data_IF_838054621063
#
_entry.id   IF_838054621063
#
_cell.length_a   1.000
_cell.length_b   1.000
_cell.length_c   1.000
_cell.angle_alpha   90.00
_cell.angle_beta   90.00
_cell.angle_gamma   90.00
#
_symmetry.space_group_name_H-M   'P 1'
#
loop_
_entity.id
_entity.type
_entity.pdbx_description
1 polymer ?
#
# COMPACT_ATOMS: atom_id res chain seq x y z
N UNK A 1 -4.85 -16.58 -32.21
CA UNK A 1 -3.40 -16.97 -31.09
C UNK A 1 -2.77 -18.26 -32.19
N UNK A 2 -3.11 -19.14 -32.41
CA UNK A 2 -3.11 -20.15 -33.31
C UNK A 2 -2.64 -19.33 -34.77
N UNK A 3 -3.27 -18.53 -35.69
CA UNK A 3 -2.71 -17.32 -36.85
C UNK A 3 -1.49 -16.70 -36.81
N UNK A 4 -1.01 -16.45 -35.26
CA UNK A 4 0.48 -15.52 -35.44
C UNK A 4 1.72 -16.56 -35.20
N UNK A 5 1.30 -17.70 -34.72
CA UNK A 5 2.53 -18.96 -34.67
C UNK A 5 2.19 -19.61 -35.63
N UNK A 6 1.14 -20.33 -36.45
CA UNK A 6 1.75 -20.43 -37.92
C UNK A 6 1.56 -19.12 -38.84
N UNK A 7 1.83 -18.27 -38.49
CA UNK A 7 2.23 -17.07 -39.51
C UNK A 7 4.06 -17.10 -39.66
N UNK A 8 4.19 -17.60 -38.22
CA UNK A 8 5.72 -17.52 -37.46
C UNK A 8 6.44 -18.83 -38.21
N UNK A 9 5.85 -19.73 -37.72
CA UNK A 9 5.79 -21.75 -38.86
C UNK A 9 6.22 -21.18 -40.16
N UNK A 10 5.27 -20.27 -40.94
CA UNK A 10 5.48 -20.30 -42.26
C UNK A 10 6.49 -19.40 -42.62
N UNK A 11 6.93 -18.31 -42.18
CA UNK A 11 7.87 -17.52 -42.70
C UNK A 11 9.31 -18.20 -42.14
N UNK A 12 9.44 -19.11 -41.50
CA UNK A 12 10.69 -19.60 -40.72
C UNK A 12 10.99 -21.02 -41.96
N UNK A 13 9.80 -21.09 -42.95
CA UNK A 13 9.90 -22.57 -43.49
C UNK A 13 10.37 -21.70 -44.95
N UNK A 14 9.58 -20.83 -45.09
CA UNK A 14 9.93 -19.75 -46.14
C UNK A 14 10.95 -19.08 -46.59
N UNK A 15 12.10 -18.95 -45.46
CA UNK A 15 13.59 -18.54 -44.95
C UNK A 15 14.33 -19.61 -45.45
N UNK A 16 14.17 -20.74 -44.73
CA UNK A 16 14.69 -21.88 -45.20
C UNK A 16 14.86 -22.28 -46.40
N UNK A 17 13.54 -22.71 -47.16
CA UNK A 17 13.74 -22.78 -48.65
C UNK A 17 14.02 -21.83 -49.95
N UNK A 18 14.64 -20.26 -49.48
CA UNK A 18 15.04 -19.42 -50.31
C UNK A 18 16.59 -19.27 -50.12
N UNK A 19 17.07 -19.48 -51.35
CA UNK A 19 18.33 -18.93 -51.75
C UNK A 19 18.81 -17.83 -51.94
N UNK A 20 18.14 -17.08 -52.32
CA UNK A 20 18.05 -15.52 -52.29
C UNK A 20 18.60 -14.89 -50.96
N UNK A 21 20.08 -13.76 -51.14
CA UNK A 21 20.31 -13.17 -49.98
C UNK A 21 19.18 -12.66 -49.77
N UNK A 22 19.00 -11.16 -50.52
CA UNK A 22 18.39 -10.27 -50.13
C UNK A 22 16.34 -10.90 -49.54
N UNK A 23 16.02 -11.91 -50.35
CA UNK A 23 14.81 -12.11 -49.47
C UNK A 23 14.86 -13.03 -48.25
N UNK A 24 15.49 -13.55 -48.29
CA UNK A 24 15.99 -14.16 -46.83
C UNK A 24 16.54 -13.32 -45.86
N UNK A 25 16.81 -11.70 -46.15
CA UNK A 25 17.18 -11.26 -44.86
C UNK A 25 15.78 -10.30 -44.65
N UNK A 26 15.18 -10.16 -45.41
CA UNK A 26 13.77 -9.89 -45.29
C UNK A 26 12.80 -10.53 -44.55
N UNK A 27 12.70 -12.06 -45.00
CA UNK A 27 12.33 -12.73 -44.26
C UNK A 27 12.43 -12.73 -42.78
N UNK A 28 14.28 -12.81 -42.26
CA UNK A 28 14.57 -12.93 -41.49
C UNK A 28 13.93 -11.52 -40.26
N UNK A 29 13.85 -10.34 -40.79
CA UNK A 29 13.43 -9.85 -40.16
C UNK A 29 11.89 -9.68 -39.59
N UNK A 30 11.31 -10.29 -40.75
CA UNK A 30 10.02 -10.85 -40.33
C UNK A 30 9.42 -11.72 -39.43
N UNK A 31 10.10 -12.86 -39.65
CA UNK A 31 10.00 -14.07 -38.45
C UNK A 31 10.30 -12.95 -36.96
N UNK A 32 11.64 -12.64 -36.96
CA UNK A 32 12.17 -11.51 -35.45
C UNK A 32 10.94 -10.63 -35.09
N UNK A 33 9.77 -10.18 -35.84
CA UNK A 33 8.64 -9.35 -35.46
C UNK A 33 7.87 -10.36 -34.91
N UNK A 34 7.32 -11.22 -35.59
CA UNK A 34 6.68 -12.36 -35.48
C UNK A 34 7.07 -12.72 -33.99
N UNK A 35 8.03 -13.49 -33.70
CA UNK A 35 8.26 -14.08 -32.63
C UNK A 35 8.32 -12.91 -31.32
N UNK A 36 8.61 -11.40 -31.42
CA UNK A 36 8.73 -10.83 -30.55
C UNK A 36 7.17 -10.54 -29.92
N UNK A 37 6.23 -10.51 -31.11
CA UNK A 37 4.41 -10.68 -30.67
C UNK A 37 4.22 -11.98 -30.18
N UNK A 38 4.59 -12.55 -30.44
CA UNK A 38 4.17 -14.19 -29.65
C UNK A 38 4.88 -14.44 -28.00
N UNK A 39 6.14 -13.75 -28.35
CA UNK A 39 7.08 -13.88 -26.71
C UNK A 39 6.07 -12.69 -25.76
N UNK A 40 5.73 -11.79 -26.32
CA UNK A 40 4.65 -10.54 -25.83
C UNK A 40 3.53 -10.99 -24.99
N UNK A 41 2.70 -11.88 -25.77
CA UNK A 41 1.55 -12.89 -26.23
C UNK A 41 1.66 -14.00 -24.96
N UNK A 42 2.98 -14.45 -25.21
CA UNK A 42 2.99 -15.57 -24.00
C UNK A 42 3.31 -14.76 -22.75
N UNK A 43 3.73 -14.08 -22.06
CA UNK A 43 4.13 -13.24 -21.48
C UNK A 43 2.73 -12.61 -20.87
N UNK A 44 1.98 -12.07 -21.59
CA UNK A 44 0.45 -11.52 -21.15
C UNK A 44 0.20 -12.81 -20.53
N UNK A 45 -0.25 -13.83 -20.84
CA UNK A 45 -0.80 -15.13 -20.80
C UNK A 45 -0.26 -15.40 -19.34
N UNK A 46 0.46 -15.59 -19.11
CA UNK A 46 1.25 -16.29 -17.92
C UNK A 46 0.99 -15.18 -16.71
N UNK A 47 1.01 -13.56 -17.16
CA UNK A 47 0.84 -12.98 -15.91
C UNK A 47 -1.11 -13.02 -15.97
N UNK A 48 -1.68 -13.19 -16.57
CA UNK A 48 -3.56 -13.23 -16.57
C UNK A 48 -3.30 -14.43 -15.67
N UNK A 49 -2.74 -15.80 -16.02
CA UNK A 49 -3.32 -17.13 -15.19
C UNK A 49 -2.50 -16.66 -13.52
N UNK A 50 -1.59 -15.78 -13.71
CA UNK A 50 -0.94 -15.55 -11.98
C UNK A 50 -2.51 -14.62 -11.20
N UNK A 51 -2.63 -13.63 -12.28
CA UNK A 51 -2.94 -12.95 -11.65
C UNK A 51 -5.22 -13.49 -10.86
N UNK A 52 -5.10 -14.45 -12.05
CA UNK A 52 -6.61 -15.38 -11.87
C UNK A 52 -6.54 -16.17 -10.31
N UNK A 53 -5.21 -16.78 -10.42
CA UNK A 53 -4.45 -17.47 -9.53
C UNK A 53 -4.61 -16.85 -8.30
N UNK A 54 -4.07 -15.76 -8.02
CA UNK A 54 -3.53 -14.75 -6.74
C UNK A 54 -5.47 -14.49 -6.81
N UNK A 55 -6.26 -14.04 -7.38
CA UNK A 55 -7.99 -13.84 -7.14
C UNK A 55 -8.57 -14.91 -6.54
N UNK A 56 -8.41 -16.10 -7.03
CA UNK A 56 -9.12 -17.36 -6.68
C UNK A 56 -9.11 -17.73 -5.29
N UNK A 57 -7.71 -17.79 -5.00
CA UNK A 57 -6.70 -17.83 -3.34
C UNK A 57 -7.49 -17.06 -2.48
N UNK A 58 -7.53 -15.49 -3.02
CA UNK A 58 -8.56 -14.64 -1.99
C UNK A 58 -10.03 -14.77 -1.88
N UNK A 59 -10.47 -15.40 -2.83
CA UNK A 59 -11.63 -15.53 -3.12
C UNK A 59 -11.89 -16.33 -1.89
N UNK A 60 -11.26 -17.37 -1.63
CA UNK A 60 -11.45 -18.85 -1.02
C UNK A 60 -11.36 -18.57 0.05
N UNK A 61 -9.91 -17.84 0.37
CA UNK A 61 -9.55 -16.98 1.95
C UNK A 61 -10.78 -16.33 2.64
N UNK A 62 -11.57 -15.70 1.92
CA UNK A 62 -12.58 -14.87 2.18
C UNK A 62 -13.75 -15.44 2.55
N UNK A 63 -14.46 -16.73 1.58
CA UNK A 63 -15.62 -17.35 2.12
C UNK A 63 -15.11 -18.62 3.57
N UNK A 64 -13.56 -18.97 3.75
CA UNK A 64 -13.26 -19.38 4.88
C UNK A 64 -13.57 -18.78 5.91
N UNK A 65 -12.79 -17.09 5.78
CA UNK A 65 -13.38 -16.12 6.86
C UNK A 65 -14.48 -16.05 7.05
N UNK A 66 -15.61 -15.82 6.44
CA UNK A 66 -16.84 -16.04 6.36
C UNK A 66 -18.00 -16.81 6.99
N UNK A 67 -17.24 -18.05 6.80
CA UNK A 67 -17.72 -19.36 7.70
C UNK A 67 -16.94 -19.47 9.12
N UNK A 68 -15.75 -18.94 8.99
CA UNK A 68 -15.37 -19.20 10.25
C UNK A 68 -16.33 -18.25 11.22
N UNK A 69 -16.42 -16.99 11.00
CA UNK A 69 -17.24 -15.61 11.75
C UNK A 69 -18.53 -16.44 11.89
N UNK A 70 -19.46 -16.91 10.65
CA UNK A 70 -20.85 -17.46 11.02
C UNK A 70 -20.91 -18.53 12.75
N UNK A 71 -19.72 -19.32 12.50
CA UNK A 71 -19.69 -20.77 13.16
C UNK A 71 -19.48 -19.67 14.96
N UNK A 72 -19.09 -18.48 14.67
CA UNK A 72 -18.57 -17.67 15.91
C UNK A 72 -20.08 -16.94 16.24
N UNK A 73 -20.68 -16.59 15.55
CA UNK A 73 -21.91 -16.25 15.72
C UNK A 73 -23.13 -17.10 16.11
N UNK A 74 -23.26 -18.40 15.46
CA UNK A 74 -23.92 -19.65 16.38
C UNK A 74 -23.35 -19.65 17.67
N UNK A 75 -22.15 -20.09 18.00
CA UNK A 75 -21.58 -20.36 19.51
C UNK A 75 -22.43 -19.11 20.36
N UNK A 76 -22.00 -18.14 20.34
CA UNK A 76 -22.31 -16.66 20.78
C UNK A 76 -24.24 -16.78 20.84
N UNK A 77 -24.63 -17.03 19.59
CA UNK A 77 -26.01 -17.04 20.16
C UNK A 77 -26.81 -18.43 21.03
N UNK A 78 -26.02 -19.64 20.89
CA UNK A 78 -26.19 -20.57 21.42
C UNK A 78 -25.62 -20.78 23.14
N UNK A 79 -24.73 -19.67 23.64
CA UNK A 79 -24.15 -19.29 24.73
C UNK A 79 -25.47 -18.38 25.18
N UNK A 80 -25.38 -17.63 24.65
CA UNK A 80 -26.55 -16.60 25.45
C UNK A 80 -28.19 -17.00 25.19
N UNK A 81 -28.84 -18.11 24.21
CA UNK A 81 -29.91 -18.84 24.74
C UNK A 81 -29.49 -19.62 25.81
N UNK A 82 -28.68 -20.28 26.12
CA UNK A 82 -28.27 -20.96 27.52
C UNK A 82 -28.22 -20.10 28.73
N UNK A 83 -27.66 -19.14 28.31
CA UNK A 83 -27.68 -17.85 29.45
C UNK A 83 -29.00 -17.54 29.83
N UNK A 84 -29.95 -17.45 28.93
CA UNK A 84 -31.21 -16.45 29.49
C UNK A 84 -32.33 -17.38 29.85
N UNK A 85 -32.17 -19.10 29.74
CA UNK A 85 -32.50 -19.99 30.21
C UNK A 85 -32.32 -20.37 31.66
N UNK A 86 -30.96 -20.14 31.71
CA UNK A 86 -30.80 -20.68 33.63
C UNK A 86 -29.84 -19.51 33.73
N UNK A 87 -30.15 -18.22 34.54
CA UNK A 87 -28.79 -17.25 34.58
C UNK A 87 -28.14 -17.62 36.06
N UNK A 88 -28.18 -18.72 36.96
CA UNK A 88 -28.29 -19.10 37.92
C UNK A 88 -27.04 -20.71 37.70
N UNK A 89 -26.95 -20.93 36.58
CA UNK A 89 -25.87 -22.08 35.89
C UNK A 89 -24.86 -22.07 36.46
N UNK A 90 -23.94 -23.05 36.31
CA UNK A 90 -22.14 -23.01 37.31
C UNK A 90 -21.92 -22.11 35.71
N UNK A 91 -22.54 -22.06 34.71
CA UNK A 91 -21.45 -22.00 33.43
C UNK A 91 -21.99 -20.68 32.81
N UNK A 92 -21.99 -19.20 34.31
CA UNK A 92 -22.20 -17.99 33.86
C UNK A 92 -20.49 -17.51 33.85
N UNK A 93 -20.60 -17.72 32.11
CA UNK A 93 -19.67 -16.90 31.52
C UNK A 93 -19.78 -15.50 31.43
N UNK A 94 -21.24 -14.99 31.37
CA UNK A 94 -21.81 -13.91 31.40
C UNK A 94 -21.85 -13.40 29.27
N UNK A 95 -22.67 -12.63 29.15
CA UNK A 95 -23.57 -12.44 28.03
C UNK A 95 -22.05 -11.67 26.59
N UNK A 96 -21.07 -11.28 27.49
CA UNK A 96 -20.28 -10.35 26.52
C UNK A 96 -19.22 -11.49 25.96
N UNK A 97 -19.16 -11.20 24.28
CA UNK A 97 -17.86 -11.91 23.90
C UNK A 97 -16.80 -10.91 23.17
N UNK A 98 -16.07 -11.69 23.16
CA UNK A 98 -14.72 -10.88 22.91
C UNK A 98 -14.17 -12.22 21.89
N UNK A 99 -13.68 -11.71 20.37
CA UNK A 99 -13.16 -12.92 19.74
C UNK A 99 -12.38 -11.72 18.60
N UNK A 100 -11.04 -12.66 17.55
CA UNK A 100 -10.82 -11.71 16.75
C UNK A 100 -11.92 -11.94 15.18
N UNK A 101 -11.41 -10.49 14.95
CA UNK A 101 -12.77 -10.16 13.95
C UNK A 101 -12.47 -11.03 12.48
N UNK A 102 -10.84 -11.99 12.25
CA UNK A 102 -10.41 -12.69 11.82
C UNK A 102 -11.39 -13.57 11.57
N UNK A 103 -11.83 -14.14 12.93
CA UNK A 103 -12.79 -15.55 13.03
C UNK A 103 -11.69 -16.66 13.33
N UNK A 104 -10.63 -16.47 13.49
CA UNK A 104 -9.34 -17.37 13.52
C UNK A 104 -9.33 -18.16 15.16
N UNK A 105 -10.15 -17.92 15.80
CA UNK A 105 -9.81 -17.97 17.01
C UNK A 105 -11.33 -18.27 17.48
N UNK A 106 -12.12 -19.11 18.97
CA UNK A 106 -13.20 -19.05 19.33
C UNK A 106 -13.49 -17.47 20.73
N UNK A 107 -14.46 -17.29 20.54
CA UNK A 107 -14.82 -16.16 21.57
C UNK A 107 -14.62 -16.83 22.92
N UNK A 108 -14.12 -15.47 23.47
CA UNK A 108 -13.88 -15.62 25.38
C UNK A 108 -15.26 -14.86 25.62
N UNK A 109 -15.87 -15.23 26.18
CA UNK A 109 -17.07 -14.77 27.01
C UNK A 109 -16.57 -14.28 28.41
N UNK A 110 -17.27 -12.75 28.65
CA UNK A 110 -16.78 -12.00 30.09
C UNK A 110 -17.94 -11.60 30.45
N UNK A 111 -18.45 -11.55 31.48
CA UNK A 111 -19.40 -11.26 32.62
C UNK A 111 -19.05 -9.56 32.90
N UNK A 112 -19.38 -8.95 32.16
CA UNK A 112 -19.97 -7.28 32.23
C UNK A 112 -19.98 -7.07 34.06
N UNK A 113 -19.03 -6.43 34.92
CA UNK A 113 -19.43 -6.36 36.39
C UNK A 113 -19.56 -4.73 36.72
N UNK A 114 -18.83 -4.13 36.15
CA UNK A 114 -18.91 -2.66 35.78
C UNK A 114 -19.43 -1.92 34.50
N UNK A 115 -19.48 -1.14 34.25
CA UNK A 115 -20.16 -0.27 33.36
C UNK A 115 -19.49 -0.09 32.08
N UNK A 116 -20.04 -0.68 31.04
CA UNK A 116 -19.21 -0.74 29.19
C UNK A 116 -19.17 0.77 29.15
N UNK A 117 -18.80 1.41 29.02
CA UNK A 117 -17.99 2.89 28.61
C UNK A 117 -17.22 3.00 27.64
N UNK A 118 -18.39 4.16 26.62
CA UNK A 118 -17.47 4.50 25.49
C UNK A 118 -17.33 5.85 25.43
N UNK A 119 -15.98 6.13 25.04
CA UNK A 119 -15.66 7.32 25.21
C UNK A 119 -14.96 7.91 23.42
N UNK A 120 -15.52 9.37 23.27
CA UNK A 120 -14.99 9.66 22.06
C UNK A 120 -14.52 11.32 22.34
N UNK A 121 -12.86 11.41 21.70
CA UNK A 121 -12.61 12.45 21.80
C UNK A 121 -11.98 13.15 20.50
N UNK A 122 -12.21 14.62 20.58
CA UNK A 122 -12.22 15.66 19.25
C UNK A 122 -11.11 16.13 19.82
N UNK A 123 -10.63 16.44 18.32
CA UNK A 123 -9.31 17.73 18.57
C UNK A 123 -9.99 18.83 17.66
N UNK A 124 -9.49 19.80 18.76
CA UNK A 124 -10.16 21.09 18.14
C UNK A 124 -9.13 21.70 17.84
N UNK A 125 -9.02 22.80 16.73
CA UNK A 125 -7.39 23.64 16.52
C UNK A 125 -8.90 24.69 17.24
N UNK A 126 -8.18 25.72 18.04
CA UNK A 126 -7.83 27.08 18.58
C UNK A 126 -6.93 28.29 18.41
N UNK A 127 -7.47 29.09 17.64
CA UNK A 127 -6.59 29.97 17.45
C UNK A 127 -6.73 31.25 18.50
N UNK A 128 -5.43 31.84 19.13
CA UNK A 128 -6.03 32.82 19.88
C UNK A 128 -6.35 33.85 19.22
N UNK A 129 -7.37 35.14 19.48
CA UNK A 129 -7.41 36.06 18.80
C UNK A 129 -7.21 37.32 19.77
N UNK A 130 -6.84 38.70 19.27
CA UNK A 130 -6.46 39.65 20.20
C UNK A 130 -7.53 40.56 20.69
N UNK A 131 -9.19 39.95 20.12
CA UNK A 131 -10.29 40.39 20.72
C UNK A 131 -10.89 39.54 21.07
N UNK A 132 -11.43 38.88 22.09
CA UNK A 132 -12.95 38.11 21.58
C UNK A 132 -12.71 36.70 22.02
N UNK A 133 -13.77 35.70 21.88
CA UNK A 133 -13.34 34.23 22.14
C UNK A 133 -12.17 33.71 20.81
N UNK A 134 -11.37 32.77 21.31
CA UNK A 134 -10.62 32.04 20.73
C UNK A 134 -11.57 31.06 19.25
N UNK A 135 -11.16 31.20 17.93
CA UNK A 135 -11.69 30.54 16.70
C UNK A 135 -11.54 29.29 16.98
N UNK A 136 -12.42 28.43 16.78
CA UNK A 136 -12.22 27.07 16.59
C UNK A 136 -12.49 27.08 14.48
N UNK A 137 -11.11 26.71 14.20
CA UNK A 137 -11.44 26.58 12.29
C UNK A 137 -11.52 24.84 12.45
N UNK A 138 -11.05 24.09 12.77
CA UNK A 138 -11.04 22.30 12.75
C UNK A 138 -11.34 22.03 13.55
N UNK A 139 -12.58 20.67 13.17
CA UNK A 139 -12.75 19.64 14.57
C UNK A 139 -12.69 18.12 14.24
N UNK A 140 -11.78 17.84 14.82
CA UNK A 140 -11.54 16.09 13.94
C UNK A 140 -11.26 15.55 15.20
N UNK A 141 -12.20 14.59 15.25
CA UNK A 141 -12.23 12.88 16.44
C UNK A 141 -10.83 12.28 15.85
N UNK A 142 -10.42 12.08 17.12
CA UNK A 142 -9.15 11.98 17.82
C UNK A 142 -8.79 10.52 18.11
N UNK A 143 -9.80 10.31 18.82
CA UNK A 143 -9.65 8.89 19.22
C UNK A 143 -11.12 8.51 19.60
N UNK A 144 -11.09 7.13 19.41
CA UNK A 144 -12.64 6.15 20.14
C UNK A 144 -12.11 5.53 20.94
N UNK A 145 -12.21 5.49 22.50
CA UNK A 145 -12.03 4.25 23.04
C UNK A 145 -13.42 3.66 23.70
N UNK A 146 -13.36 2.25 23.67
CA UNK A 146 -14.36 1.62 25.05
C UNK A 146 -13.80 0.56 26.06
N UNK A 147 -14.15 0.85 27.03
CA UNK A 147 -13.31 0.46 28.36
C UNK A 147 -14.90 -0.32 28.79
N UNK A 148 -14.52 -1.72 29.53
CA UNK A 148 -14.43 -3.01 29.81
C UNK A 148 -14.46 -3.71 30.95
N UNK A 149 -14.78 -3.27 32.15
CA UNK A 149 -14.43 -4.20 33.27
C UNK A 149 -15.83 -5.47 33.60
N UNK A 150 -15.01 -6.29 34.12
CA UNK A 150 -15.36 -7.97 34.13
C UNK A 150 -15.04 -9.00 34.74
N UNK A 151 -15.48 -10.20 34.72
CA UNK A 151 -15.10 -10.90 35.40
C UNK A 151 -14.85 -12.15 34.33
N UNK A 152 -14.07 -12.79 34.02
CA UNK A 152 -13.86 -14.18 33.23
C UNK A 152 -13.88 -15.31 34.46
N UNK A 153 -14.92 -15.56 33.66
CA UNK A 153 -15.02 -17.43 34.86
C UNK A 153 -14.62 -18.29 34.25
N UNK A 154 -14.22 -19.15 34.81
CA UNK A 154 -13.18 -20.89 34.52
C UNK A 154 -14.10 -21.85 35.31
N UNK A 155 -14.16 -23.28 35.12
CA UNK A 155 -14.20 -24.14 35.98
C UNK A 155 -13.02 -24.69 36.95
N UNK A 156 -12.05 -23.46 36.60
CA UNK A 156 -11.22 -23.51 37.56
C UNK A 156 -10.63 -22.50 37.44
N UNK A 157 -9.29 -21.71 38.35
CA UNK A 157 -8.74 -20.72 38.09
C UNK A 157 -7.29 -21.05 37.28
N UNK A 158 -7.26 -22.54 36.56
CA UNK A 158 -6.36 -22.77 34.71
C UNK A 158 -6.97 -21.90 34.04
N UNK A 159 -8.20 -22.71 33.86
CA UNK A 159 -9.15 -21.91 32.37
C UNK A 159 -9.17 -21.04 32.43
N UNK A 160 -9.87 -20.21 33.08
CA UNK A 160 -9.66 -18.66 33.85
C UNK A 160 -8.70 -18.54 33.77
N UNK A 161 -7.34 -18.37 33.79
CA UNK A 161 -6.15 -18.00 33.62
C UNK A 161 -5.84 -18.37 31.66
N UNK A 162 -6.13 -19.27 31.30
CA UNK A 162 -5.80 -19.74 30.03
C UNK A 162 -6.75 -18.55 28.88
N UNK A 163 -7.84 -18.16 29.48
CA UNK A 163 -8.87 -16.90 28.81
C UNK A 163 -7.93 -15.39 28.74
N UNK A 164 -7.22 -15.39 30.11
CA UNK A 164 -6.85 -14.29 29.91
C UNK A 164 -5.69 -14.43 29.24
N UNK A 165 -4.74 -15.55 29.46
CA UNK A 165 -3.55 -15.29 28.49
C UNK A 165 -3.64 -15.20 27.01
N UNK A 166 -4.85 -15.51 26.79
CA UNK A 166 -5.42 -15.17 25.83
C UNK A 166 -5.71 -14.06 25.11
N UNK A 167 -6.04 -13.07 25.79
CA UNK A 167 -6.62 -11.58 25.45
C UNK A 167 -4.52 -11.38 25.99
N UNK A 168 -4.14 -11.99 26.65
CA UNK A 168 -2.68 -10.99 26.41
C UNK A 168 -1.98 -11.17 25.16
N UNK A 169 -2.48 -12.73 24.80
CA UNK A 169 -1.73 -12.86 23.61
C UNK A 169 -1.76 -11.88 22.32
N UNK A 170 -3.77 -11.77 22.40
CA UNK A 170 -4.09 -10.92 21.64
C UNK A 170 -3.73 -9.30 21.55
N UNK A 171 -3.11 -8.82 22.65
CA UNK A 171 -2.75 -7.51 23.11
C UNK A 171 -1.38 -7.65 22.37
N UNK A 172 -0.19 -8.79 22.65
CA UNK A 172 0.83 -8.46 22.41
C UNK A 172 0.70 -8.60 20.43
N UNK A 173 0.16 -9.44 20.02
CA UNK A 173 -0.08 -9.36 19.00
C UNK A 173 -0.77 -8.42 18.03
N UNK A 174 -1.23 -7.33 18.67
CA UNK A 174 -2.04 -6.56 18.15
C UNK A 174 -2.97 -6.98 17.24
N UNK A 175 -3.73 -7.66 17.46
CA UNK A 175 -5.05 -8.59 17.05
C UNK A 175 -6.54 -7.36 17.24
N UNK A 176 -6.87 -7.39 16.01
CA UNK A 176 -8.19 -6.78 15.64
C UNK A 176 -9.04 -7.79 16.26
N UNK A 177 -9.60 -7.09 17.16
CA UNK A 177 -11.10 -8.08 18.13
C UNK A 177 -12.38 -7.13 17.61
N UNK A 178 -13.41 -8.17 17.97
CA UNK A 178 -14.66 -7.88 17.79
C UNK A 178 -14.81 -7.85 19.14
N UNK A 179 -15.91 -6.87 19.99
CA UNK A 179 -16.36 -6.96 21.11
C UNK A 179 -18.03 -7.08 20.79
N UNK A 180 -18.72 -7.69 21.68
CA UNK A 180 -20.72 -8.21 21.35
C UNK A 180 -20.89 -8.15 22.91
N UNK A 181 -21.41 -7.20 23.12
CA UNK A 181 -21.91 -7.29 24.62
C UNK A 181 -23.39 -6.32 24.34
N UNK A 182 -23.31 -5.24 25.70
CA UNK A 182 -24.44 -4.12 25.13
C UNK A 182 -23.84 -3.15 24.44
N UNK A 183 -22.59 -2.74 24.15
CA UNK A 183 -22.24 -2.40 23.02
C UNK A 183 -21.94 -3.38 22.36
N UNK A 184 -21.97 -2.97 20.85
CA UNK A 184 -21.60 -4.02 19.96
C UNK A 184 -19.73 -2.97 18.94
N UNK A 185 -19.38 -3.32 18.81
CA UNK A 185 -17.71 -2.82 17.88
C UNK A 185 -17.19 -3.93 17.50
N UNK A 186 -16.58 -3.42 15.92
CA UNK A 186 -15.60 -4.54 15.35
C UNK A 186 -14.24 -3.43 15.56
N UNK A 187 -13.27 -3.99 14.77
CA UNK A 187 -12.02 -3.15 14.38
C UNK A 187 -11.37 -2.73 15.68
N UNK A 188 -11.25 -3.21 17.09
CA UNK A 188 -11.07 -3.13 18.19
C UNK A 188 -9.45 -3.70 17.93
N UNK A 189 -8.41 -2.41 18.74
CA UNK A 189 -7.31 -3.45 19.49
C UNK A 189 -7.31 -3.24 21.18
N UNK A 190 -6.49 -4.22 21.68
CA UNK A 190 -6.40 -3.44 23.24
C UNK A 190 -5.30 -2.61 23.10
N UNK A 191 -5.86 -1.64 24.27
CA UNK A 191 -4.64 -0.49 24.67
C UNK A 191 -4.05 -1.14 25.94
N UNK A 192 -4.97 -1.39 26.51
CA UNK A 192 -4.90 -1.50 28.24
C UNK A 192 -5.76 -3.35 28.76
N UNK A 193 -4.83 -3.64 29.17
CA UNK A 193 -5.42 -4.90 29.87
C UNK A 193 -4.69 -5.16 31.43
N UNK A 194 -5.62 -5.01 32.24
CA UNK A 194 -5.52 -5.05 33.46
C UNK A 194 -6.23 -6.55 34.39
N UNK A 195 -5.52 -6.99 35.40
CA UNK A 195 -5.86 -8.28 36.31
C UNK A 195 -5.83 -7.97 37.22
N UNK A 196 -7.09 -7.54 37.99
CA UNK A 196 -7.82 -7.65 39.60
C UNK A 196 -7.29 -8.90 39.90
N UNK A 197 -6.55 -9.14 41.17
CA UNK A 197 -6.14 -9.91 41.95
C UNK A 197 -7.91 -9.83 43.21
N UNK A 198 -8.69 -10.56 43.14
CA UNK A 198 -9.45 -10.70 44.46
C UNK A 198 -9.54 -11.40 44.82
N UNK A 199 -10.14 -12.09 45.54
CA UNK A 199 -10.97 -13.20 46.62
C UNK A 199 -11.68 -13.88 46.13
N UNK A 200 -11.68 -13.82 44.51
CA UNK A 200 -12.72 -14.67 43.61
C UNK A 200 -12.01 -15.99 43.04
N UNK A 201 -12.47 -17.08 43.61
CA UNK A 201 -11.56 -18.66 44.18
C UNK A 201 -11.33 -18.79 42.68
N UNK A 202 -12.11 -18.97 41.46
CA UNK A 202 -11.94 -19.56 40.07
C UNK A 202 -11.91 -18.00 38.81
N UNK A 203 -12.47 -17.15 39.43
CA UNK A 203 -12.81 -16.13 38.28
C UNK A 203 -12.02 -15.36 38.91
N UNK A 204 -11.32 -14.28 37.59
CA UNK A 204 -10.69 -12.94 37.54
C UNK A 204 -11.61 -11.60 37.45
N UNK A 205 -11.29 -10.98 37.91
CA UNK A 205 -11.41 -9.50 37.69
C UNK A 205 -10.38 -9.35 36.74
N UNK A 206 -10.80 -8.31 35.59
CA UNK A 206 -10.25 -7.73 34.35
C UNK A 206 -10.71 -6.44 34.28
N UNK A 207 -9.99 -5.47 33.50
CA UNK A 207 -10.64 -4.25 33.30
C UNK A 207 -9.62 -4.36 31.76
N UNK A 208 -10.54 -4.14 30.70
CA UNK A 208 -10.00 -4.16 29.07
C UNK A 208 -9.98 -2.84 28.47
N UNK A 209 -8.93 -1.96 28.56
CA UNK A 209 -8.95 -0.49 27.36
C UNK A 209 -9.33 -1.50 25.68
N UNK A 210 -10.05 -0.75 25.16
CA UNK A 210 -10.10 -1.07 23.55
C UNK A 210 -9.85 0.51 22.80
N UNK A 211 -9.26 0.53 22.04
CA UNK A 211 -9.23 1.27 21.10
C UNK A 211 -9.56 1.13 19.48
N UNK A 212 -10.26 2.01 19.05
CA UNK A 212 -11.13 2.00 17.51
C UNK A 212 -9.98 1.76 16.34
N UNK A 213 -9.74 1.12 15.69
CA UNK A 213 -8.65 0.95 14.30
C UNK A 213 -9.73 1.75 13.03
N UNK A 214 -9.15 2.60 12.31
CA UNK A 214 -9.85 3.28 11.29
C UNK A 214 -8.77 2.60 10.12
N UNK A 215 -9.35 1.73 9.55
CA UNK A 215 -8.29 0.87 8.67
C UNK A 215 -8.62 1.86 7.00
N UNK A 216 -7.40 2.18 6.91
CA UNK A 216 -7.04 3.44 5.21
C UNK A 216 -7.32 2.43 3.92
N UNK A 217 -8.49 2.29 3.88
CA UNK A 217 -8.76 1.25 2.54
C UNK A 217 -8.14 2.08 1.68
N UNK A 218 -7.02 1.78 1.15
CA UNK A 218 -6.14 1.76 -0.13
C UNK A 218 -7.13 1.13 -1.21
N UNK A 219 -7.46 1.77 -1.93
CA UNK A 219 -8.27 1.42 -2.75
C UNK A 219 -7.74 1.66 -4.20
N UNK A 220 -6.70 0.66 -4.44
CA UNK A 220 -5.65 0.74 -5.56
C UNK A 220 -6.42 0.17 -6.88
N UNK A 221 -7.00 1.61 -7.26
CA UNK A 221 -7.78 1.34 -8.57
C UNK A 221 -7.19 0.94 -9.78
N UNK A 222 -6.88 -0.59 -9.79
CA UNK A 222 -6.03 -1.34 -11.34
C UNK A 222 -6.80 -0.47 -12.03
N UNK A 223 -7.40 0.87 -12.56
CA UNK A 223 -7.95 1.39 -13.56
C UNK A 223 -6.67 1.20 -14.59
N UNK A 224 -6.68 0.75 -15.71
CA UNK A 224 -5.52 0.79 -16.83
C UNK A 224 -5.12 2.18 -17.19
N UNK A 225 -5.73 3.57 -16.67
CA UNK A 225 -5.62 4.24 -15.99
C UNK A 225 -4.44 5.35 -15.37
N UNK A 226 -4.06 4.16 -14.13
CA UNK A 226 -3.12 4.81 -13.29
C UNK A 226 -2.02 5.06 -14.39
N UNK A 227 -1.64 6.19 -14.73
CA UNK A 227 -0.64 6.56 -15.08
C UNK A 227 -0.06 7.17 -13.84
N UNK A 228 1.33 6.02 -13.61
CA UNK A 228 1.84 6.38 -12.62
C UNK A 228 2.22 8.00 -12.18
N UNK A 229 1.65 8.53 -11.05
CA UNK A 229 2.13 9.46 -10.93
C UNK A 229 3.36 9.46 -9.97
N UNK A 230 4.15 9.44 -10.91
CA UNK A 230 5.60 10.04 -10.65
C UNK A 230 5.24 11.70 -9.82
N UNK A 231 5.39 11.17 -8.98
CA UNK A 231 5.58 12.60 -7.78
C UNK A 231 6.32 13.50 -8.72
N UNK A 232 6.26 14.54 -9.39
CA UNK A 232 6.76 15.58 -9.90
C UNK A 232 6.88 16.64 -8.79
N UNK A 233 7.23 16.17 -7.99
CA UNK A 233 7.59 17.26 -7.22
C UNK A 233 9.67 17.39 -6.70
N UNK A 234 9.73 17.94 -8.04
CA UNK A 234 10.97 18.40 -8.09
C UNK A 234 10.84 19.54 -9.29
N UNK A 235 11.02 20.44 -8.36
CA UNK A 235 10.97 21.68 -8.99
C UNK A 235 12.35 21.51 -10.65
N UNK A 236 11.64 21.54 -11.54
CA UNK A 236 12.85 21.56 -12.76
C UNK A 236 13.84 22.70 -12.38
N UNK A 237 15.11 22.62 -11.79
CA UNK A 237 16.21 22.84 -12.47
C UNK A 237 16.57 23.23 -13.96
N UNK A 238 15.89 24.09 -14.35
CA UNK A 238 16.29 24.20 -15.64
C UNK A 238 17.64 23.95 -16.15
N UNK A 239 17.81 23.11 -17.43
CA UNK A 239 19.17 22.75 -17.83
C UNK A 239 19.72 21.15 -17.90
N UNK A 240 18.93 20.54 -16.66
CA UNK A 240 19.57 19.43 -15.86
C UNK A 240 19.42 18.31 -16.65
N UNK A 241 18.21 18.20 -17.42
CA UNK A 241 17.69 16.62 -17.72
C UNK A 241 17.34 16.50 -19.19
N UNK A 242 18.55 17.57 -20.20
CA UNK A 242 17.78 16.97 -21.41
C UNK A 242 19.02 16.10 -21.77
N UNK A 243 18.86 14.94 -21.50
CA UNK A 243 19.90 13.43 -22.00
C UNK A 243 20.46 13.91 -23.70
N UNK A 244 20.23 14.34 -24.48
CA UNK A 244 20.52 14.92 -25.52
C UNK A 244 21.49 15.94 -25.57
N UNK A 245 21.84 17.32 -24.92
CA UNK A 245 23.05 18.34 -24.55
C UNK A 245 23.49 18.37 -23.76
N UNK A 246 24.32 19.02 -23.67
CA UNK A 246 25.34 19.71 -22.66
C UNK A 246 24.77 21.14 -22.05
N UNK A 247 24.37 21.18 -20.38
CA UNK A 247 24.14 23.07 -20.11
C UNK A 247 25.26 23.05 -19.72
N UNK A 248 25.14 24.85 -19.87
CA UNK A 248 26.01 25.68 -18.94
C UNK A 248 25.19 26.90 -19.09
N UNK A 249 25.80 27.78 -17.89
CA UNK A 249 25.15 28.83 -17.69
C UNK A 249 26.03 30.17 -17.79
N UNK A 250 25.40 31.35 -18.55
CA UNK A 250 26.08 32.11 -19.62
C UNK A 250 26.46 33.09 -18.32
N UNK A 251 27.99 33.67 -18.54
CA UNK A 251 28.78 34.31 -17.56
C UNK A 251 28.59 35.62 -18.30
N UNK A 252 28.69 36.67 -17.34
CA UNK A 252 28.81 37.88 -17.61
C UNK A 252 29.98 38.19 -18.83
N UNK A 253 29.93 38.84 -19.65
CA UNK A 253 30.71 38.99 -20.48
C UNK A 253 30.72 38.10 -21.72
N UNK A 254 30.32 37.02 -21.56
CA UNK A 254 30.26 35.64 -23.00
C UNK A 254 29.50 36.48 -24.27
N UNK A 255 29.56 36.16 -25.45
CA UNK A 255 28.56 36.32 -26.47
C UNK A 255 28.18 34.73 -27.10
N UNK A 256 26.73 34.96 -27.48
CA UNK A 256 26.52 33.62 -28.18
C UNK A 256 27.68 33.01 -29.18
N UNK A 257 28.57 34.03 -30.04
CA UNK A 257 29.91 33.51 -31.19
C UNK A 257 30.51 33.18 -30.18
N UNK A 258 30.96 33.42 -28.59
CA UNK A 258 32.02 33.33 -28.32
C UNK A 258 31.75 31.62 -27.49
N UNK A 259 30.81 31.44 -27.33
CA UNK A 259 30.04 30.23 -26.90
C UNK A 259 30.37 28.99 -27.56
N UNK A 260 29.88 29.50 -29.30
CA UNK A 260 29.27 28.68 -30.13
C UNK A 260 31.08 28.17 -30.37
N UNK A 261 32.08 29.48 -30.74
CA UNK A 261 33.41 28.59 -30.74
C UNK A 261 33.82 27.55 -29.85
N UNK A 262 33.60 28.12 -28.59
CA UNK A 262 34.42 27.49 -27.34
C UNK A 262 33.47 26.02 -27.17
N UNK A 263 32.58 25.53 -28.29
CA UNK A 263 32.35 24.45 -27.71
C UNK A 263 31.66 23.32 -29.10
N UNK A 264 32.28 24.26 -30.16
CA UNK A 264 32.32 23.98 -31.83
C UNK A 264 30.91 23.46 -32.02
N UNK A 265 30.12 24.58 -31.74
CA UNK A 265 28.92 24.37 -32.60
C UNK A 265 28.24 25.81 -33.33
N UNK A 266 28.05 26.07 -34.39
CA UNK A 266 27.34 27.63 -34.59
C UNK A 266 26.26 28.34 -33.81
N UNK A 267 26.15 29.08 -34.08
CA UNK A 267 25.48 30.41 -33.15
C UNK A 267 24.08 29.81 -33.78
N UNK A 268 23.68 29.63 -35.30
CA UNK A 268 22.45 29.38 -35.73
C UNK A 268 21.97 28.13 -34.81
N UNK A 269 22.92 27.08 -34.64
CA UNK A 269 22.74 25.76 -34.18
C UNK A 269 21.85 26.57 -32.36
N UNK A 270 22.96 27.14 -31.66
CA UNK A 270 22.41 27.55 -30.30
C UNK A 270 21.39 28.52 -30.52
N UNK A 271 21.18 29.52 -31.55
CA UNK A 271 19.62 30.06 -31.51
C UNK A 271 18.58 29.22 -31.70
N UNK A 272 18.37 28.04 -32.82
CA UNK A 272 17.53 26.63 -32.59
C UNK A 272 17.31 26.20 -31.71
N UNK A 273 18.32 25.73 -30.73
CA UNK A 273 18.33 24.74 -29.19
C UNK A 273 18.03 25.31 -28.26
N UNK A 274 18.08 26.92 -27.89
CA UNK A 274 17.78 27.22 -27.22
C UNK A 274 16.56 28.46 -27.60
N UNK A 275 16.34 28.54 -28.59
CA UNK A 275 15.31 29.10 -28.78
C UNK A 275 15.10 30.83 -28.55
N UNK A 276 16.43 31.06 -29.07
CA UNK A 276 17.06 32.51 -28.93
C UNK A 276 16.50 33.55 -30.47
N UNK A 277 15.84 34.32 -29.99
CA UNK A 277 15.53 35.18 -31.28
C UNK A 277 16.17 36.08 -31.61
N UNK A 278 16.97 37.13 -30.75
CA UNK A 278 17.70 37.96 -31.04
C UNK A 278 19.28 37.33 -30.23
N UNK A 279 20.33 37.29 -31.46
CA UNK A 279 21.81 36.23 -30.98
C UNK A 279 22.54 37.62 -30.39
N UNK A 280 22.04 38.60 -30.12
CA UNK A 280 23.15 39.76 -29.51
C UNK A 280 22.73 40.05 -28.01
N UNK A 281 21.60 39.15 -27.87
CA UNK A 281 20.94 39.71 -26.77
C UNK A 281 20.71 37.88 -25.94
N UNK A 282 21.57 37.83 -25.04
CA UNK A 282 21.75 36.70 -24.01
C UNK A 282 22.10 37.36 -22.65
N UNK A 283 21.41 36.81 -21.50
CA UNK A 283 21.72 37.42 -20.35
C UNK A 283 22.57 36.78 -19.53
N UNK A 284 23.40 37.45 -18.67
CA UNK A 284 24.31 36.68 -17.83
C UNK A 284 23.59 35.99 -16.40
N UNK A 285 23.76 34.60 -16.66
CA UNK A 285 23.09 33.77 -15.67
C UNK A 285 22.12 33.30 -16.48
N UNK A 286 21.90 33.20 -17.67
CA UNK A 286 20.86 32.23 -18.35
C UNK A 286 21.55 30.78 -18.59
N UNK A 287 20.66 30.01 -18.80
CA UNK A 287 20.88 28.81 -18.90
C UNK A 287 20.39 28.12 -20.35
N UNK A 288 21.81 27.70 -21.19
CA UNK A 288 22.21 27.62 -22.09
C UNK A 288 22.19 26.04 -22.96
N UNK A 289 22.17 25.38 -23.52
CA UNK A 289 22.48 24.05 -24.25
C UNK A 289 23.57 24.45 -25.08
N UNK A 290 24.44 23.93 -25.06
CA UNK A 290 25.84 24.57 -26.22
C UNK A 290 26.55 23.20 -26.79
N UNK A 291 25.56 21.69 -27.05
CA UNK A 291 26.09 20.71 -27.92
C UNK A 291 25.60 19.34 -27.65
N UNK A 292 25.78 18.40 -28.29
CA UNK A 292 25.29 17.35 -28.24
C UNK A 292 26.22 16.62 -26.73
N UNK A 293 25.36 15.60 -25.65
CA UNK A 293 26.02 14.94 -24.78
C UNK A 293 26.83 13.52 -25.99
N UNK A 294 28.28 13.70 -26.02
CA UNK A 294 28.91 12.90 -26.68
C UNK A 294 29.15 11.42 -25.17
N UNK A 295 28.57 10.72 -26.08
CA UNK A 295 29.46 9.41 -24.83
C UNK A 295 30.34 9.20 -24.97
N UNK A 296 31.50 9.61 -24.18
CA UNK A 296 32.57 9.41 -24.14
C UNK A 296 32.99 7.62 -23.60
N UNK A 297 33.13 7.04 -25.09
CA UNK A 297 33.42 5.37 -24.37
C UNK A 297 34.80 5.41 -23.80
N UNK A 298 34.70 5.05 -22.79
CA UNK A 298 36.29 5.10 -21.87
C UNK A 298 37.12 4.35 -23.05
N UNK A 299 38.10 5.11 -23.19
CA UNK A 299 39.59 5.28 -23.53
C UNK A 299 40.20 4.14 -22.16
N UNK A 300 40.52 2.95 -23.34
CA UNK A 300 41.23 1.94 -22.59
C UNK A 300 42.53 2.49 -21.75
N UNK A 301 42.61 2.29 -20.57
CA UNK A 301 43.96 1.99 -20.08
C UNK A 301 45.09 1.46 -20.92
N UNK A 302 45.63 2.35 -21.23
CA UNK A 302 47.09 1.98 -21.68
C UNK A 302 47.71 1.27 -20.77
N UNK A 303 48.41 0.25 -21.06
CA UNK A 303 49.09 -0.50 -20.00
C UNK A 303 50.95 -0.17 -20.70
N UNK A 304 51.18 1.14 -20.18
CA UNK A 304 52.82 1.49 -20.81
C UNK A 304 53.46 -0.15 -19.99
N UNK A 305 54.51 -0.74 -20.59
CA UNK A 305 55.21 -2.08 -20.39
C UNK A 305 56.36 -0.91 -19.20
#
# INVERSE_FOLDING_TARGET
MENSEQKGMDTYKKMQATNDKKEKAKLNTRWKKITKTVGADNNARKRYKKLRENAESERDALHKQQGDLAAIADKIAQHNAQFSIDPSSSSNEGHAAIYPSDGSQNPIFISPSDNESEDTTSNVTSYPVDEGAPRADYVRVASKTVSVGGIITGRNRAEANEKFAKLQSWHNHHKTLTYQGDINYKQLVINDLQNTYSDLRDNLKVSIGFTFIYWAQVTTSTGKNAKKKTSKSSKRVAGSRNKKYTAITVKKGQTLLGIAKRYNTSVKWLQKVNHIKNPNKIDAGQHMYVGKKTNKKARGKIRVK
#
